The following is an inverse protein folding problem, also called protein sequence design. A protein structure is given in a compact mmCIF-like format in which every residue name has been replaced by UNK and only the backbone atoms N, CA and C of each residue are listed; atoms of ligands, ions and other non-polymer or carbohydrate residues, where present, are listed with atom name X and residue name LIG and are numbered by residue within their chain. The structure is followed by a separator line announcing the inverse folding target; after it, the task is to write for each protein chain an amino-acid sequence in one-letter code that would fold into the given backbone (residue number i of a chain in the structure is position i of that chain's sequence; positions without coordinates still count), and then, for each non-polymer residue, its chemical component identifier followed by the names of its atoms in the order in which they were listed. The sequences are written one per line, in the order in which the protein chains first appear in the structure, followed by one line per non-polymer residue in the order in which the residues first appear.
data_IF_705611422989
#
_entry.id   IF_705611422989
#
_cell.length_a   1.000
_cell.length_b   1.000
_cell.length_c   1.000
_cell.angle_alpha   90.00
_cell.angle_beta   90.00
_cell.angle_gamma   90.00
#
_symmetry.space_group_name_H-M   'P 1'
#
loop_
_entity.id
_entity.type
_entity.pdbx_description
1 polymer ?
#
# COMPACT_ATOMS: atom_id res chain seq x y z
N UNK A 1 49.58 -16.43 5.12
CA UNK A 1 47.77 -16.80 5.12
C UNK A 1 47.54 -15.45 4.51
N UNK A 2 47.35 -15.06 3.32
CA UNK A 2 47.18 -12.73 3.18
C UNK A 2 45.53 -13.31 2.66
N UNK A 3 44.66 -12.65 3.99
CA UNK A 3 43.86 -12.20 4.00
C UNK A 3 43.23 -10.80 3.26
N UNK A 4 42.44 -10.94 2.25
CA UNK A 4 42.28 -10.03 1.27
C UNK A 4 41.15 -8.85 2.39
N UNK A 5 41.58 -8.04 2.83
CA UNK A 5 40.11 -7.32 3.65
C UNK A 5 39.77 -6.49 2.47
N UNK A 6 38.57 -7.21 1.94
CA UNK A 6 37.91 -6.48 0.90
C UNK A 6 37.24 -5.39 1.56
N UNK A 7 37.64 -3.71 0.86
CA UNK A 7 36.89 -2.78 1.36
C UNK A 7 35.75 -2.96 0.78
N UNK A 8 35.09 -2.63 1.48
CA UNK A 8 33.39 -2.46 1.06
C UNK A 8 33.19 -1.21 1.33
N UNK A 9 32.96 -0.80 -0.56
CA UNK A 9 32.72 0.59 -0.34
C UNK A 9 31.29 1.00 0.01
N UNK A 10 31.41 2.23 0.86
CA UNK A 10 29.82 2.40 1.09
C UNK A 10 29.08 3.05 -0.18
N UNK A 11 28.13 1.81 -0.03
CA UNK A 11 27.16 2.37 -0.83
C UNK A 11 26.52 4.10 -0.18
N UNK A 12 27.20 5.24 -1.06
CA UNK A 12 26.32 6.32 -0.79
C UNK A 12 24.91 6.09 -1.59
N UNK A 13 24.17 6.42 -0.43
CA UNK A 13 22.43 6.52 -0.90
C UNK A 13 22.61 7.70 -2.20
N UNK A 14 22.68 6.96 -3.02
CA UNK A 14 22.09 8.15 -4.40
C UNK A 14 20.97 9.11 -4.12
N UNK A 15 21.18 10.37 -3.18
CA UNK A 15 19.51 11.14 -3.62
C UNK A 15 19.53 11.93 -4.72
N UNK A 16 18.48 11.34 -5.41
CA UNK A 16 18.03 11.47 -6.52
C UNK A 16 17.23 12.71 -6.87
N UNK A 17 17.25 13.36 -7.42
CA UNK A 17 17.00 14.80 -7.78
C UNK A 17 15.02 14.64 -7.66
N UNK A 18 13.95 15.51 -7.11
CA UNK A 18 12.94 15.53 -6.90
C UNK A 18 12.02 15.52 -8.44
N UNK A 19 13.06 15.70 -9.35
CA UNK A 19 12.61 15.36 -10.97
C UNK A 19 12.36 13.78 -11.02
N UNK A 20 13.62 13.37 -11.14
CA UNK A 20 13.77 11.70 -11.00
C UNK A 20 12.83 10.73 -9.90
N UNK A 21 12.52 11.37 -8.54
CA UNK A 21 11.43 10.58 -7.93
C UNK A 21 10.06 10.79 -8.36
N UNK A 22 9.37 11.89 -9.44
CA UNK A 22 8.37 11.97 -9.51
C UNK A 22 8.15 11.11 -10.71
N UNK A 23 9.19 10.91 -11.54
CA UNK A 23 9.41 10.14 -12.92
C UNK A 23 9.30 9.07 -12.71
N UNK A 24 9.77 8.14 -11.42
CA UNK A 24 9.91 6.96 -11.37
C UNK A 24 8.11 6.69 -10.43
N UNK A 25 8.00 7.42 -9.69
CA UNK A 25 6.66 7.24 -8.92
C UNK A 25 5.45 6.95 -10.34
N UNK A 26 5.81 7.71 -11.35
CA UNK A 26 4.75 7.69 -12.79
C UNK A 26 5.26 6.50 -13.33
N UNK A 27 6.52 6.08 -13.74
CA UNK A 27 6.40 5.13 -14.64
C UNK A 27 6.47 3.64 -13.53
N UNK A 28 6.05 3.92 -11.96
CA UNK A 28 5.77 2.79 -11.76
C UNK A 28 3.89 2.62 -11.62
N UNK A 29 3.68 3.51 -11.86
CA UNK A 29 2.14 3.71 -11.55
C UNK A 29 1.49 2.86 -13.31
N UNK A 30 2.02 3.91 -14.33
CA UNK A 30 2.12 2.80 -15.65
C UNK A 30 1.86 1.95 -16.15
N UNK A 31 2.76 1.03 -15.13
CA UNK A 31 2.86 -0.84 -14.95
C UNK A 31 0.88 -1.19 -14.45
N UNK A 32 0.53 -0.39 -14.18
CA UNK A 32 -1.17 -0.91 -13.56
C UNK A 32 -2.22 -0.27 -14.77
N UNK A 33 -3.64 -0.63 -14.42
CA UNK A 33 -4.64 -0.27 -14.94
C UNK A 33 -5.92 -0.30 -14.13
N UNK A 34 -6.83 0.73 -14.85
CA UNK A 34 -7.94 0.21 -13.69
C UNK A 34 -7.99 0.62 -12.42
N UNK A 35 -8.74 0.02 -11.26
CA UNK A 35 -8.91 0.20 -9.74
C UNK A 35 -7.54 0.34 -9.36
N UNK A 36 -6.53 -0.63 -9.65
CA UNK A 36 -4.89 -1.14 -8.68
C UNK A 36 -4.53 0.11 -9.24
N UNK A 37 -4.36 0.83 -10.39
CA UNK A 37 -3.65 2.26 -10.95
C UNK A 37 -4.23 3.26 -9.82
N UNK A 38 -5.48 3.57 -9.62
CA UNK A 38 -6.02 4.59 -9.05
C UNK A 38 -5.51 4.41 -7.67
N UNK A 39 -5.92 3.07 -7.15
CA UNK A 39 -5.23 2.75 -5.25
C UNK A 39 -3.82 3.28 -5.40
N UNK A 40 -3.23 2.51 -6.05
CA UNK A 40 -1.55 2.45 -6.12
C UNK A 40 -1.15 4.18 -6.27
N UNK A 41 -1.83 4.47 -7.01
CA UNK A 41 -1.82 6.32 -6.63
C UNK A 41 -1.77 7.02 -5.77
N UNK A 42 -3.13 6.85 -4.93
CA UNK A 42 -3.36 7.02 -3.38
C UNK A 42 -2.67 6.78 -2.96
N UNK A 43 -2.04 5.53 -3.00
CA UNK A 43 -0.88 5.15 -1.65
C UNK A 43 0.62 5.91 -1.53
N UNK A 44 1.00 6.27 -2.96
CA UNK A 44 2.06 6.84 -3.41
C UNK A 44 1.88 8.29 -2.93
N UNK A 45 0.75 9.02 -3.27
CA UNK A 45 1.05 9.95 -2.85
C UNK A 45 0.87 11.02 -1.11
N UNK A 46 -0.08 9.74 -0.88
CA UNK A 46 0.36 10.00 0.83
C UNK A 46 1.53 9.21 1.24
N UNK A 47 2.22 8.57 0.78
CA UNK A 47 3.59 8.20 1.36
C UNK A 47 4.86 8.84 0.64
N UNK A 48 4.57 9.33 -0.17
CA UNK A 48 5.77 11.06 -0.58
C UNK A 48 4.81 11.97 0.34
N UNK A 49 3.94 12.14 0.17
CA UNK A 49 3.85 13.81 1.20
C UNK A 49 4.29 13.48 2.97
N UNK A 50 4.41 11.68 3.20
CA UNK A 50 4.99 11.74 4.41
C UNK A 50 6.67 11.52 4.34
N UNK A 51 6.89 11.48 3.38
CA UNK A 51 8.25 11.35 3.22
C UNK A 51 8.85 12.50 3.06
N UNK A 52 8.43 13.25 2.20
CA UNK A 52 8.24 15.39 2.14
C UNK A 52 8.07 15.59 3.54
N UNK A 53 6.98 15.79 4.60
CA UNK A 53 7.06 16.33 5.90
C UNK A 53 8.01 15.73 6.71
N UNK A 54 8.96 14.33 7.03
CA UNK A 54 9.69 14.32 7.13
C UNK A 54 11.49 14.12 7.00
N UNK A 55 11.07 14.60 6.13
CA UNK A 55 12.60 14.95 5.46
C UNK A 55 13.18 13.56 4.82
N UNK A 56 12.76 12.92 4.48
CA UNK A 56 13.24 11.48 4.40
C UNK A 56 13.53 11.23 2.53
N UNK A 57 14.38 10.94 1.87
CA UNK A 57 14.61 9.98 0.82
C UNK A 57 14.18 9.03 0.27
N UNK A 58 13.07 9.08 -0.20
CA UNK A 58 12.47 7.57 -0.70
C UNK A 58 12.96 6.46 -1.10
N UNK A 59 14.05 6.73 -1.34
CA UNK A 59 15.30 5.33 -1.71
C UNK A 59 16.44 5.58 -1.21
N UNK A 60 16.60 6.63 0.21
CA UNK A 60 17.62 6.19 1.14
C UNK A 60 16.59 5.41 2.89
N UNK A 61 15.47 5.39 2.38
CA UNK A 61 14.25 4.47 3.36
C UNK A 61 15.05 3.39 3.64
N UNK A 62 14.76 2.74 4.99
CA UNK A 62 15.52 1.37 5.76
C UNK A 62 13.46 1.26 6.00
N UNK A 63 14.03 -0.03 6.64
CA UNK A 63 12.56 -0.80 7.36
C UNK A 63 12.48 0.10 8.86
N UNK A 64 13.17 0.38 9.37
CA UNK A 64 12.66 1.21 10.52
C UNK A 64 12.05 2.56 10.21
N UNK A 65 12.01 2.93 8.89
CA UNK A 65 11.17 3.87 8.55
C UNK A 65 10.43 3.50 7.92
N UNK A 66 10.15 2.69 7.29
CA UNK A 66 8.41 2.07 7.20
C UNK A 66 7.69 1.72 8.01
N UNK A 67 8.68 1.39 9.41
CA UNK A 67 7.67 0.77 10.70
C UNK A 67 6.96 2.03 11.12
N UNK A 68 8.23 3.34 11.15
CA UNK A 68 7.40 4.82 11.62
C UNK A 68 6.36 4.59 10.71
N UNK A 69 6.39 4.45 9.42
CA UNK A 69 4.99 5.12 8.51
C UNK A 69 3.80 4.26 9.05
N UNK A 70 4.33 3.25 8.60
CA UNK A 70 2.70 1.90 9.40
C UNK A 70 2.35 2.89 10.66
N UNK A 71 3.18 3.33 11.63
CA UNK A 71 2.85 3.77 13.02
C UNK A 71 1.91 5.32 13.10
N UNK A 72 2.42 5.56 12.46
CA UNK A 72 1.70 7.29 11.54
C UNK A 72 0.13 7.29 10.77
N UNK A 73 0.24 5.95 10.11
CA UNK A 73 -0.96 5.89 9.39
C UNK A 73 -1.85 4.99 10.23
N UNK A 74 -1.29 4.26 11.49
CA UNK A 74 -2.34 3.98 12.47
C UNK A 74 -2.65 5.34 13.09
N UNK A 75 -2.15 6.12 13.81
CA UNK A 75 -2.38 6.83 14.80
C UNK A 75 -2.67 7.98 14.15
N UNK A 76 -2.44 8.79 13.35
CA UNK A 76 -2.40 10.12 12.50
C UNK A 76 -3.33 10.04 11.81
N UNK A 77 -3.07 8.89 10.73
CA UNK A 77 -4.60 8.99 9.84
C UNK A 77 -5.58 7.93 9.97
N UNK A 78 -5.27 7.26 11.16
CA UNK A 78 -7.15 6.47 11.83
C UNK A 78 -6.85 5.22 10.89
N UNK A 79 -6.04 4.60 9.97
CA UNK A 79 -6.17 3.69 8.80
C UNK A 79 -6.39 2.03 9.56
N UNK A 80 -7.33 1.40 9.07
CA UNK A 80 -7.56 0.09 9.63
C UNK A 80 -6.78 -0.85 9.40
N UNK A 81 -6.13 -2.06 9.68
CA UNK A 81 -5.18 -2.77 9.32
C UNK A 81 -5.09 -3.15 8.12
N UNK A 82 -6.30 -3.80 7.33
CA UNK A 82 -6.08 -3.93 6.11
C UNK A 82 -5.96 -2.84 5.18
N UNK A 83 -6.32 -1.56 6.09
CA UNK A 83 -5.82 -0.73 4.87
C UNK A 83 -4.37 -0.06 4.88
N UNK A 84 -3.94 -0.36 6.01
CA UNK A 84 -2.44 -0.28 6.34
C UNK A 84 -1.84 -1.74 5.57
N UNK A 85 -1.90 -2.42 5.80
CA UNK A 85 -1.88 -3.51 4.70
C UNK A 85 -1.52 -3.96 3.30
N UNK A 86 -2.80 -2.76 3.08
CA UNK A 86 -2.52 -2.72 1.28
C UNK A 86 -1.71 -1.50 0.58
N UNK A 87 -1.64 -0.32 1.39
CA UNK A 87 -0.70 0.19 1.24
C UNK A 87 0.81 -0.01 1.37
N UNK A 88 1.33 -0.97 2.42
CA UNK A 88 2.62 -1.67 2.63
C UNK A 88 2.73 -2.95 1.60
N UNK A 89 1.88 -3.08 1.09
CA UNK A 89 1.67 -3.67 -0.30
C UNK A 89 2.30 -3.26 -1.54
N UNK A 90 1.48 -2.25 -2.04
CA UNK A 90 1.71 -1.13 -2.48
C UNK A 90 3.43 -1.00 -2.90
N UNK A 91 4.08 -0.28 -1.50
CA UNK A 91 5.38 -0.11 -1.28
C UNK A 91 6.01 -1.46 -1.56
N UNK A 92 5.89 -2.41 -0.82
CA UNK A 92 6.39 -3.47 -1.41
C UNK A 92 6.94 -3.68 -3.03
N UNK A 93 5.99 -3.97 -3.77
CA UNK A 93 5.95 -3.75 -5.24
C UNK A 93 6.61 -2.48 -5.65
N UNK A 94 6.81 -1.37 -5.08
CA UNK A 94 7.56 -0.24 -5.99
C UNK A 94 8.89 -0.31 -5.34
N UNK A 95 9.05 -1.04 -4.28
CA UNK A 95 10.65 -1.28 -3.87
C UNK A 95 11.14 -2.22 -4.39
N UNK A 96 10.29 -3.37 -4.67
CA UNK A 96 10.69 -4.70 -5.64
C UNK A 96 11.45 -4.30 -7.09
N UNK A 97 10.30 -2.89 -7.68
CA UNK A 97 10.99 -2.55 -8.77
C UNK A 97 12.52 -1.43 -8.92
N UNK A 98 12.39 -1.10 -7.63
CA UNK A 98 13.77 -0.35 -7.28
C UNK A 98 14.64 -0.55 -6.85
N UNK A 99 14.31 -2.04 -6.20
CA UNK A 99 15.90 -2.85 -6.27
C UNK A 99 15.86 -3.31 -8.04
N UNK A 100 15.16 -3.56 -8.43
CA UNK A 100 15.65 -4.32 -9.92
C UNK A 100 16.41 -2.96 -10.78
N UNK A 101 15.83 -1.77 -10.60
CA UNK A 101 16.24 -0.54 -11.26
C UNK A 101 17.70 -0.36 -10.09
N UNK A 102 18.66 -0.74 -9.50
CA UNK A 102 19.61 -0.34 -8.52
C UNK A 102 19.09 0.74 -7.56
N UNK A 103 18.43 0.90 -7.75
CA UNK A 103 18.07 2.40 -6.87
C UNK A 103 17.89 2.41 -5.25
N UNK A 104 17.42 0.91 -4.58
CA UNK A 104 18.20 0.86 -3.35
C UNK A 104 19.02 -0.81 -3.29
N UNK A 105 19.68 -0.82 -2.03
CA UNK A 105 20.14 -2.03 -2.18
C UNK A 105 19.31 -3.44 -1.90
N UNK A 106 18.27 -3.27 -1.11
CA UNK A 106 17.56 -4.08 -0.64
C UNK A 106 16.03 -3.11 -0.70
N UNK A 107 15.07 -4.09 -0.30
CA UNK A 107 13.81 -3.62 -0.52
C UNK A 107 13.14 -3.42 1.10
N UNK A 108 13.27 -2.43 1.84
CA UNK A 108 12.98 -2.22 3.08
C UNK A 108 11.43 -2.59 3.15
N UNK A 109 11.12 -2.77 2.67
CA UNK A 109 9.43 -3.47 2.89
C UNK A 109 9.69 -5.20 3.25
N UNK A 110 10.27 -5.81 2.81
CA UNK A 110 10.18 -7.12 2.62
C UNK A 110 10.09 -7.75 3.62
N UNK A 111 10.48 -7.16 5.17
CA UNK A 111 10.67 -7.78 6.54
C UNK A 111 9.59 -7.15 7.79
N UNK A 112 8.22 -6.58 6.79
CA UNK A 112 7.78 -5.32 7.80
C UNK A 112 6.31 -6.31 8.75
N UNK A 113 6.68 -6.48 9.91
CA UNK A 113 5.76 -6.64 10.89
C UNK A 113 4.20 -6.14 10.63
N UNK A 114 3.69 -6.61 9.74
CA UNK A 114 2.24 -5.84 9.20
C UNK A 114 1.64 -6.09 10.41
N UNK A 115 0.37 -5.33 10.07
CA UNK A 115 -0.67 -5.95 11.29
C UNK A 115 -1.25 -6.96 11.11
N UNK A 116 -1.94 -7.50 12.17
CA UNK A 116 -3.11 -8.55 11.55
C UNK A 116 -4.37 -7.82 11.59
N UNK A 117 -5.20 -8.35 11.00
CA UNK A 117 -6.38 -8.04 10.54
C UNK A 117 -7.39 -9.14 11.74
N UNK A 118 -7.77 -8.25 12.95
CA UNK A 118 -8.93 -8.56 13.45
C UNK A 118 -9.60 -8.65 12.57
N UNK A 119 -9.99 -9.76 11.73
CA UNK A 119 -11.56 -9.97 11.21
C UNK A 119 -12.13 -10.45 12.69
N UNK A 120 -13.57 -9.90 13.15
CA UNK A 120 -14.09 -10.66 14.03
C UNK A 120 -14.32 -11.77 13.13
N UNK A 121 -14.62 -12.84 13.33
CA UNK A 121 -15.13 -14.00 12.40
C UNK A 121 -16.30 -14.81 12.88
N UNK A 122 -16.63 -13.68 14.12
CA UNK A 122 -18.37 -13.81 14.56
C UNK A 122 -19.24 -12.66 14.00
N UNK A 123 -18.76 -11.54 13.07
CA UNK A 123 -19.37 -10.75 12.36
C UNK A 123 -19.93 -11.66 11.47
N UNK A 124 -21.53 -11.43 11.00
CA UNK A 124 -22.13 -11.74 10.28
C UNK A 124 -21.98 -11.66 8.48
N UNK A 125 -20.99 -12.41 7.81
CA UNK A 125 -20.36 -11.91 6.48
C UNK A 125 -21.73 -12.29 5.42
N UNK A 126 -22.64 -13.03 5.77
CA UNK A 126 -23.62 -13.75 5.07
C UNK A 126 -25.51 -12.78 5.55
N UNK A 127 -26.33 -12.27 4.09
CA UNK A 127 -27.39 -12.26 4.32
C UNK A 127 -28.10 -14.23 5.03
N UNK A 128 -28.98 -14.08 5.81
CA UNK A 128 -29.61 -14.74 6.12
C UNK A 128 -31.15 -14.63 5.11
N UNK A 129 -31.61 -15.25 5.12
CA UNK A 129 -33.03 -15.58 4.21
C UNK A 129 -33.92 -14.45 4.41
N UNK A 130 -34.00 -14.09 5.94
CA UNK A 130 -34.89 -13.17 6.08
C UNK A 130 -34.60 -11.50 5.75
N UNK A 131 -32.97 -11.52 6.22
CA UNK A 131 -32.20 -10.64 5.65
C UNK A 131 -32.26 -9.75 3.72
N UNK A 132 -32.24 -11.18 3.20
CA UNK A 132 -31.89 -10.78 1.99
C UNK A 132 -33.26 -10.87 1.52
N UNK A 133 -35.00 -11.21 2.23
CA UNK A 133 -35.67 -10.59 1.55
C UNK A 133 -36.58 -9.34 2.17
N UNK A 134 -35.54 -8.88 3.46
CA UNK A 134 -35.71 -7.91 3.43
C UNK A 134 -35.56 -6.60 2.60
N UNK A 135 -34.21 -7.00 2.44
CA UNK A 135 -33.04 -6.32 1.39
C UNK A 135 -33.93 -5.64 -0.05
N UNK A 136 -34.32 -7.18 -0.40
CA UNK A 136 -35.15 -7.33 -1.46
C UNK A 136 -36.33 -6.30 -1.74
N UNK A 137 -36.92 -6.61 -0.78
CA UNK A 137 -38.12 -5.83 0.02
C UNK A 137 -37.96 -4.34 -0.40
N UNK A 138 -36.98 -3.40 0.33
CA UNK A 138 -36.29 -2.52 0.41
C UNK A 138 -36.42 -2.10 -1.12
N UNK A 139 -35.33 -2.61 -1.66
CA UNK A 139 -35.22 -2.45 -2.90
C UNK A 139 -36.11 -2.53 -4.50
N UNK A 140 -37.29 -3.20 -3.92
CA UNK A 140 -38.88 -3.30 -4.60
C UNK A 140 -39.15 -1.67 -4.50
N UNK A 141 -39.16 -1.10 -2.97
CA UNK A 141 -40.07 -0.27 -2.50
C UNK A 141 -38.80 1.35 -3.10
N UNK A 142 -37.91 1.20 -3.50
CA UNK A 142 -36.96 2.27 -4.20
C UNK A 142 -37.15 2.59 -5.17
N UNK A 143 -36.31 1.39 -6.22
CA UNK A 143 -36.50 1.28 -7.79
C UNK A 143 -36.35 0.51 -8.69
N UNK A 144 -37.16 0.10 -9.41
CA UNK A 144 -37.19 -1.32 -10.27
C UNK A 144 -35.98 -1.30 -10.75
N UNK A 145 -34.50 -0.77 -10.80
CA UNK A 145 -33.42 -1.12 -11.15
C UNK A 145 -32.65 -1.68 -10.00
N UNK A 146 -33.01 -1.00 -8.59
CA UNK A 146 -32.29 -1.56 -7.94
C UNK A 146 -32.81 -3.15 -7.20
N UNK A 147 -34.19 -3.47 -7.22
CA UNK A 147 -34.67 -4.45 -7.58
C UNK A 147 -34.29 -5.46 -8.53
N UNK A 148 -33.56 -5.41 -9.79
CA UNK A 148 -33.57 -5.82 -10.82
C UNK A 148 -31.92 -6.63 -10.68
N UNK A 149 -30.88 -5.46 -9.75
CA UNK A 149 -29.88 -6.06 -9.44
C UNK A 149 -29.61 -6.73 -8.85
N UNK A 150 -30.70 -6.87 -7.58
CA UNK A 150 -30.44 -7.63 -6.54
C UNK A 150 -31.44 -9.17 -6.90
N UNK A 151 -32.38 -9.33 -7.24
CA UNK A 151 -33.45 -10.40 -7.66
C UNK A 151 -33.03 -11.46 -8.61
N UNK A 152 -31.78 -10.56 -9.47
CA UNK A 152 -30.77 -11.45 -10.08
C UNK A 152 -30.09 -12.19 -9.89
N UNK A 153 -28.99 -12.05 -8.76
CA UNK A 153 -28.19 -13.19 -7.80
C UNK A 153 -28.76 -14.31 -7.12
#
# INVERSE_FOLDING_TARGET
MTVLNGTVLPAVPQSMSLIDREFYVESFLQRWDGNTRVSYRYDMDIFVLWCDRTGFDVFALRRPHLEMYMRHLAEDRHNCSSTIRHRMGTLKLFYEIALDDDLVTKNPARLLKLPKDKRDTNTKVHLDRNELQAVCRQAYDSSPVDYALRSAM
#
